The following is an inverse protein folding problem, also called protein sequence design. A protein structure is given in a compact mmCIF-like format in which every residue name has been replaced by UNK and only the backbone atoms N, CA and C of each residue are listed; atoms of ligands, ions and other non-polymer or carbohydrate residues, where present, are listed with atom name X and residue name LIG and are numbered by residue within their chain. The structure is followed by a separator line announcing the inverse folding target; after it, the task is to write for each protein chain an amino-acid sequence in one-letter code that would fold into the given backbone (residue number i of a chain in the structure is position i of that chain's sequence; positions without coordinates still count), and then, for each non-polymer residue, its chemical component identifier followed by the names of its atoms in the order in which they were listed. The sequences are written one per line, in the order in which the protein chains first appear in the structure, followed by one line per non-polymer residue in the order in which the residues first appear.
data_IF_116096248456
#
_entry.id   IF_116096248456
#
_cell.length_a   1.000
_cell.length_b   1.000
_cell.length_c   1.000
_cell.angle_alpha   90.00
_cell.angle_beta   90.00
_cell.angle_gamma   90.00
#
_symmetry.space_group_name_H-M   'P 1'
#
loop_
_entity.id
_entity.type
_entity.pdbx_description
1 polymer ?
#
# COMPACT_ATOMS: atom_id res chain seq x y z
N UNK A 1 -22.40 5.98 32.29
CA UNK A 1 -23.09 5.11 31.11
C UNK A 1 -22.23 5.51 30.30
N UNK A 2 -21.47 4.14 29.40
CA UNK A 2 -21.09 4.18 28.34
C UNK A 2 -21.77 4.30 26.92
N UNK A 3 -21.74 5.30 26.32
CA UNK A 3 -22.28 5.58 25.21
C UNK A 3 -21.89 4.73 23.86
N UNK A 4 -22.53 3.58 23.64
CA UNK A 4 -22.34 2.29 22.83
C UNK A 4 -22.51 3.05 21.35
N UNK A 5 -21.38 2.69 20.57
CA UNK A 5 -20.79 2.95 19.40
C UNK A 5 -21.76 2.83 18.10
N UNK A 6 -21.81 4.20 17.88
CA UNK A 6 -23.08 3.80 16.60
C UNK A 6 -22.31 3.01 15.26
N UNK A 7 -22.39 2.22 13.94
CA UNK A 7 -22.22 1.53 12.96
C UNK A 7 -21.51 2.91 12.60
N UNK A 8 -22.14 3.66 11.97
CA UNK A 8 -21.59 4.73 11.27
C UNK A 8 -19.94 5.39 11.95
N UNK A 9 -19.89 5.56 13.10
CA UNK A 9 -18.60 5.86 14.17
C UNK A 9 -17.32 5.04 13.93
N UNK A 10 -17.92 3.63 14.40
CA UNK A 10 -17.10 2.25 14.43
C UNK A 10 -16.72 2.50 12.89
N UNK A 11 -17.37 2.24 11.79
CA UNK A 11 -16.31 2.54 10.30
C UNK A 11 -15.49 4.05 10.06
N UNK A 12 -16.10 5.26 10.44
CA UNK A 12 -15.00 6.80 10.64
C UNK A 12 -13.83 6.19 11.28
N UNK A 13 -14.16 5.59 12.59
CA UNK A 13 -12.91 5.28 13.70
C UNK A 13 -11.82 4.26 12.91
N UNK A 14 -12.41 3.07 12.41
CA UNK A 14 -11.61 2.17 12.03
C UNK A 14 -10.82 2.50 10.37
N UNK A 15 -11.48 3.33 9.10
CA UNK A 15 -11.15 3.40 8.28
C UNK A 15 -9.99 4.30 8.71
N UNK A 16 -10.67 5.28 9.36
CA UNK A 16 -9.25 6.35 10.22
C UNK A 16 -7.98 5.78 10.49
N UNK A 17 -8.20 4.49 11.30
CA UNK A 17 -7.15 4.18 11.74
C UNK A 17 -6.14 3.61 11.00
N UNK A 18 -6.80 2.77 9.90
CA UNK A 18 -6.12 1.99 8.59
C UNK A 18 -5.26 3.05 7.23
N UNK A 19 -6.22 3.89 7.61
CA UNK A 19 -5.80 5.04 6.56
C UNK A 19 -4.75 5.60 6.96
N UNK A 20 -4.03 5.60 8.44
CA UNK A 20 -3.64 6.55 9.17
C UNK A 20 -2.37 5.44 9.21
N UNK A 21 -2.38 4.02 9.12
CA UNK A 21 -1.60 3.00 9.09
C UNK A 21 -0.70 3.55 7.42
N UNK A 22 -1.33 3.07 6.51
CA UNK A 22 -0.92 3.06 5.46
C UNK A 22 -0.06 4.55 5.01
N UNK A 23 -0.82 5.58 5.39
CA UNK A 23 0.15 7.17 5.42
C UNK A 23 1.33 6.94 6.13
N UNK A 24 1.32 5.59 7.25
CA UNK A 24 2.58 5.85 7.75
C UNK A 24 3.97 4.96 6.80
N UNK A 25 3.23 3.92 5.93
CA UNK A 25 4.09 3.26 5.08
C UNK A 25 4.39 4.00 4.02
N UNK A 26 3.52 5.17 3.75
CA UNK A 26 3.96 5.80 2.66
C UNK A 26 5.31 6.87 3.43
N UNK A 27 5.03 7.65 3.83
CA UNK A 27 6.09 7.87 4.91
C UNK A 27 7.78 7.72 4.87
N UNK A 28 7.34 6.40 4.71
CA UNK A 28 8.82 5.43 5.05
C UNK A 28 8.95 5.42 3.36
N UNK A 29 8.28 4.60 2.40
CA UNK A 29 8.77 4.68 0.98
C UNK A 29 9.12 6.25 0.56
N UNK A 30 8.54 7.46 1.23
CA UNK A 30 9.42 8.59 1.19
C UNK A 30 10.51 8.55 1.64
N UNK A 31 11.16 8.17 2.35
CA UNK A 31 12.36 7.83 2.91
C UNK A 31 13.76 6.92 2.11
N UNK A 32 13.11 6.59 1.30
CA UNK A 32 13.40 5.74 -0.46
C UNK A 32 14.20 7.11 -1.12
N UNK A 33 13.79 8.01 -1.18
CA UNK A 33 14.10 9.12 -2.56
C UNK A 33 15.55 10.06 -2.05
N UNK A 34 16.24 8.82 -1.11
CA UNK A 34 17.98 8.92 -0.48
C UNK A 34 19.04 8.68 -1.62
N UNK A 35 19.00 9.42 -2.46
CA UNK A 35 20.21 9.08 -3.36
C UNK A 35 21.72 8.99 -2.78
N UNK A 36 21.59 8.96 -1.80
CA UNK A 36 23.23 8.62 -0.70
C UNK A 36 23.26 7.31 -0.26
N UNK A 37 21.85 6.41 0.10
CA UNK A 37 21.44 4.71 0.58
C UNK A 37 21.02 4.41 -0.87
N UNK A 38 20.35 4.96 -1.88
CA UNK A 38 19.56 4.11 -2.64
C UNK A 38 19.73 4.41 -3.91
N UNK A 39 19.67 3.58 -5.28
CA UNK A 39 19.86 3.91 -6.30
C UNK A 39 18.45 3.48 -7.48
N UNK A 40 17.63 4.29 -7.92
CA UNK A 40 16.85 3.77 -8.47
C UNK A 40 16.97 4.46 -10.19
N UNK A 41 15.46 3.92 -11.26
CA UNK A 41 15.84 4.55 -12.47
C UNK A 41 13.72 5.48 -11.97
N UNK A 42 14.00 6.03 -13.09
CA UNK A 42 12.62 6.44 -13.45
C UNK A 42 11.34 5.43 -13.75
N UNK A 43 11.84 4.32 -14.25
CA UNK A 43 10.70 3.55 -14.21
C UNK A 43 10.22 2.64 -13.16
N UNK A 44 11.34 2.35 -12.37
CA UNK A 44 11.20 1.80 -10.78
C UNK A 44 10.13 2.81 -10.15
N UNK A 45 10.63 4.16 -9.87
CA UNK A 45 9.69 5.04 -9.20
C UNK A 45 8.14 4.77 -9.47
N UNK A 46 7.71 5.30 -11.29
CA UNK A 46 6.88 5.09 -11.85
C UNK A 46 5.91 3.74 -11.36
N UNK A 47 6.41 2.84 -11.98
CA UNK A 47 5.71 1.42 -11.37
C UNK A 47 5.66 1.09 -10.13
N UNK A 48 6.59 1.67 -8.96
CA UNK A 48 5.83 1.77 -7.47
C UNK A 48 4.51 2.51 -7.33
N UNK A 49 4.51 3.61 -7.95
CA UNK A 49 3.93 4.84 -7.74
C UNK A 49 2.13 4.39 -8.72
N UNK A 50 2.09 3.83 -9.63
CA UNK A 50 0.99 2.88 -10.37
C UNK A 50 0.75 1.91 -9.77
N UNK A 51 1.70 0.76 -9.38
CA UNK A 51 0.83 0.11 -8.09
C UNK A 51 0.33 0.06 -7.16
N UNK A 52 0.92 1.72 -6.55
CA UNK A 52 0.26 2.09 -5.05
C UNK A 52 -1.47 3.09 -5.94
N UNK A 53 -1.69 3.02 -6.80
CA UNK A 53 -2.66 3.70 -7.18
C UNK A 53 -3.57 2.95 -7.80
N UNK A 54 -3.30 2.05 -8.34
CA UNK A 54 -4.01 1.04 -8.93
C UNK A 54 -4.96 0.03 -7.71
N UNK A 55 -3.81 0.10 -6.80
CA UNK A 55 -4.80 -0.27 -5.12
C UNK A 55 -5.33 0.62 -4.71
N UNK A 56 -5.52 1.87 -4.60
CA UNK A 56 -5.90 2.83 -4.38
C UNK A 56 -7.92 2.69 -5.04
N UNK A 57 -7.68 2.62 -6.29
CA UNK A 57 -8.69 2.23 -7.01
C UNK A 57 -9.17 0.97 -6.82
N UNK A 58 -8.69 0.14 -6.95
CA UNK A 58 -9.34 -1.36 -6.69
C UNK A 58 -10.23 -1.33 -5.48
N UNK A 59 -9.86 -0.70 -4.09
CA UNK A 59 -10.25 -0.80 -3.15
C UNK A 59 -11.62 -0.04 -3.14
N UNK A 60 -11.33 1.18 -3.95
CA UNK A 60 -12.63 2.44 -4.10
C UNK A 60 -14.06 1.66 -4.83
N UNK A 61 -12.92 0.79 -5.70
CA UNK A 61 -14.60 -0.16 -6.75
C UNK A 61 -15.12 -1.32 -5.45
N UNK A 62 -14.95 -1.59 -4.36
CA UNK A 62 -15.77 -1.79 -3.40
C UNK A 62 -16.84 -0.95 -2.61
N UNK A 63 -16.37 -0.16 -2.41
CA UNK A 63 -17.00 1.19 -1.79
C UNK A 63 -18.21 1.55 -2.93
N UNK A 64 -18.18 1.40 -3.85
CA UNK A 64 -18.70 1.70 -5.26
C UNK A 64 -19.78 0.27 -5.64
N UNK A 65 -19.76 -0.81 -5.19
CA UNK A 65 -20.17 -1.83 -5.50
C UNK A 65 -20.23 -2.05 -6.33
N UNK A 66 -18.78 -1.89 -7.24
CA UNK A 66 -18.46 -2.51 -8.60
C UNK A 66 -17.30 -4.01 -8.98
N UNK A 67 -17.33 -4.10 -7.45
CA UNK A 67 -16.25 -5.28 -7.07
C UNK A 67 -16.87 -6.35 -5.88
N UNK A 68 -16.95 -7.60 -6.84
CA UNK A 68 -17.47 -8.86 -5.81
C UNK A 68 -16.56 -8.81 -4.40
N UNK A 69 -16.92 -8.99 -3.38
CA UNK A 69 -15.86 -9.56 -2.25
C UNK A 69 -15.30 -10.57 -2.01
N UNK A 70 -15.84 -12.18 -3.03
CA UNK A 70 -15.14 -12.81 -3.13
C UNK A 70 -13.97 -13.07 -3.68
N UNK A 71 -13.48 -11.53 -4.76
CA UNK A 71 -12.21 -11.42 -5.21
C UNK A 71 -11.11 -11.23 -4.46
N UNK A 72 -10.38 -12.41 -4.73
CA UNK A 72 -8.62 -12.61 -4.58
C UNK A 72 -8.24 -11.09 -4.95
N UNK A 73 -8.00 -10.55 -3.63
CA UNK A 73 -6.60 -9.57 -3.85
C UNK A 73 -5.21 -9.67 -3.69
N UNK A 74 -4.85 -8.92 -4.26
CA UNK A 74 -3.22 -8.77 -4.45
C UNK A 74 -2.70 -8.33 -2.98
N UNK A 75 -1.96 -9.26 -2.47
CA UNK A 75 -1.19 -8.52 -1.20
C UNK A 75 0.24 -8.32 -0.76
N UNK A 76 1.09 -8.63 -2.17
CA UNK A 76 2.03 -8.30 -2.47
C UNK A 76 2.40 -7.34 -3.84
N UNK A 77 3.32 -6.87 -3.61
CA UNK A 77 4.17 -6.02 -4.75
C UNK A 77 5.40 -6.59 -4.79
N UNK A 78 5.88 -6.72 -6.37
CA UNK A 78 6.76 -7.16 -6.45
C UNK A 78 7.57 -6.88 -7.70
N UNK A 79 8.76 -5.95 -7.99
CA UNK A 79 9.14 -4.93 -9.37
C UNK A 79 9.06 -6.26 -10.61
N UNK A 80 8.79 -5.42 -11.83
CA UNK A 80 8.80 -6.35 -12.91
C UNK A 80 9.93 -6.98 -13.59
N UNK A 81 10.99 -5.65 -13.12
CA UNK A 81 12.55 -6.08 -13.79
C UNK A 81 13.36 -6.26 -11.82
N UNK A 82 14.21 -7.74 -12.05
CA UNK A 82 15.22 -7.71 -10.91
C UNK A 82 16.31 -6.53 -10.85
N UNK A 83 16.17 -6.32 -9.29
CA UNK A 83 17.65 -5.66 -9.25
C UNK A 83 18.67 -5.95 -9.65
N UNK A 84 19.94 -5.43 -10.23
CA UNK A 84 21.04 -6.09 -10.74
C UNK A 84 22.10 -6.34 -9.60
N UNK A 85 22.15 -7.60 -9.36
CA UNK A 85 23.05 -8.30 -8.00
C UNK A 85 24.28 -7.70 -7.36
N UNK A 86 24.48 -7.14 -8.91
CA UNK A 86 26.13 -6.29 -8.18
C UNK A 86 25.84 -4.73 -7.92
N UNK A 87 24.61 -3.96 -7.79
CA UNK A 87 24.26 -2.98 -7.40
C UNK A 87 23.62 -3.22 -5.86
N UNK A 88 23.88 -3.14 -4.96
CA UNK A 88 23.77 -3.20 -3.71
C UNK A 88 22.64 -2.29 -2.99
N UNK A 89 22.86 -0.81 -3.70
CA UNK A 89 21.41 0.08 -3.46
C UNK A 89 20.92 -0.03 -4.71
N UNK A 90 20.92 -0.54 -5.61
CA UNK A 90 19.40 -0.75 -6.63
C UNK A 90 18.77 -1.92 -5.57
N UNK A 91 19.45 -3.18 -5.21
CA UNK A 91 18.35 -4.00 -4.65
C UNK A 91 18.00 -4.09 -3.21
N UNK A 92 18.70 -3.10 -2.09
CA UNK A 92 18.16 -2.41 -1.00
C UNK A 92 16.68 -1.88 -1.48
N UNK A 93 17.05 -1.28 -2.67
CA UNK A 93 15.48 -0.09 -2.76
C UNK A 93 14.38 -1.21 -3.40
N UNK A 94 15.06 -2.00 -4.00
CA UNK A 94 13.65 -2.83 -4.16
C UNK A 94 13.29 -3.87 -3.30
N UNK A 95 14.01 -4.50 -2.44
CA UNK A 95 13.60 -5.44 -1.02
C UNK A 95 12.61 -4.24 -0.15
N UNK A 96 12.76 -3.31 -0.07
CA UNK A 96 12.03 -2.22 0.93
C UNK A 96 10.91 -1.59 0.81
N UNK A 97 11.06 -1.40 -0.90
CA UNK A 97 9.98 -1.04 -1.32
C UNK A 97 8.72 -1.86 -1.70
N UNK A 98 9.78 -3.22 -1.88
CA UNK A 98 8.37 -4.60 -2.36
C UNK A 98 7.75 -4.81 -0.70
N UNK A 99 8.78 -4.54 0.34
CA UNK A 99 8.27 -5.02 1.92
C UNK A 99 7.23 -3.64 1.72
N UNK A 100 7.45 -2.59 1.68
CA UNK A 100 6.50 -1.34 2.24
C UNK A 100 5.26 -1.20 1.23
N UNK A 101 5.20 -1.38 0.59
CA UNK A 101 4.54 -1.41 -0.34
C UNK A 101 3.26 -2.85 -0.62
N UNK A 102 3.41 -3.70 -0.08
CA UNK A 102 3.26 -5.08 -0.12
C UNK A 102 2.29 -4.82 1.05
N UNK A 103 3.34 -3.88 1.94
CA UNK A 103 2.43 -3.60 3.87
C UNK A 103 1.30 -2.97 3.07
N UNK A 104 1.38 -2.00 2.25
CA UNK A 104 0.29 -1.03 2.33
C UNK A 104 -0.85 -1.99 1.71
N UNK A 105 -0.35 -3.02 0.44
CA UNK A 105 -1.49 -3.42 0.31
C UNK A 105 -2.63 -4.49 1.00
N UNK A 106 -1.68 -5.31 2.07
CA UNK A 106 -2.13 -6.13 3.15
C UNK A 106 -3.29 -5.01 3.84
N UNK A 107 -2.80 -3.63 4.41
CA UNK A 107 -3.80 -2.96 5.60
C UNK A 107 -4.83 -2.22 4.34
N UNK A 108 -4.77 -2.10 3.53
CA UNK A 108 -5.61 -1.67 2.09
C UNK A 108 -6.61 -2.34 2.28
N UNK A 109 -6.36 -4.12 1.72
CA UNK A 109 -7.29 -5.07 1.38
C UNK A 109 -8.30 -5.20 2.78
N UNK A 110 -7.61 -4.81 3.96
CA UNK A 110 -8.83 -4.97 5.29
C UNK A 110 -9.99 -4.04 5.47
N UNK A 111 -9.58 -3.22 4.39
CA UNK A 111 -10.80 -1.79 4.21
C UNK A 111 -12.31 -2.45 3.44
N UNK A 112 -11.95 -3.62 2.98
CA UNK A 112 -12.93 -4.07 2.35
C UNK A 112 -14.02 -4.73 2.92
N UNK A 113 -13.55 -5.09 4.26
CA UNK A 113 -14.46 -6.06 5.35
C UNK A 113 -15.45 -4.86 6.17
N UNK A 114 -14.72 -3.37 5.94
CA UNK A 114 -15.62 -2.41 6.77
C UNK A 114 -17.00 -1.92 5.79
N UNK A 115 -16.49 -2.08 5.21
CA UNK A 115 -18.04 -2.19 4.40
C UNK A 115 -18.92 -3.42 4.47
#
# INVERSE_FOLDING_TARGET
MVLKESREDKFKRISKARLKKVHQVMLQIQNLSSHRFYEYNENEIKELFEAYENKGQEIYAFFCGKASIEKILDDTFVFSNKSNSGNIKQTKFHELAELRLSKCFKITNTLIHLS
#
